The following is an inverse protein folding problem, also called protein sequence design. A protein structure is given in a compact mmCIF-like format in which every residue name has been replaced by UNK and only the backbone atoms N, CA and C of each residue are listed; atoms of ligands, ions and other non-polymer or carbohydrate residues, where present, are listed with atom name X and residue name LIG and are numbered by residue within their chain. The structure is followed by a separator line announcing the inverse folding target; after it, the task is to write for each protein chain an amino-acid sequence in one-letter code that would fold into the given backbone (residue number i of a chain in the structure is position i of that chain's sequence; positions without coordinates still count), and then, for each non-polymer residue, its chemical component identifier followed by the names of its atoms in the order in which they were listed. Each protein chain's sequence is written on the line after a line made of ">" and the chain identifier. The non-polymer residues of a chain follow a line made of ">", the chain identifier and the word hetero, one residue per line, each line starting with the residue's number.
data_IF_669851589569
#
_entry.id   IF_669851589569
#
_cell.length_a   1.000
_cell.length_b   1.000
_cell.length_c   1.000
_cell.angle_alpha   90.00
_cell.angle_beta   90.00
_cell.angle_gamma   90.00
#
_symmetry.space_group_name_H-M   'P 1'
#
loop_
_entity.id
_entity.type
_entity.pdbx_description
1 polymer ?
#
# COMPACT_ATOMS: atom_id res chain seq x y z
N UNK A 1 0.26 9.63 14.69
CA UNK A 1 -0.14 8.62 15.25
C UNK A 1 -0.43 8.18 16.33
N UNK A 2 -2.38 7.65 16.40
CA UNK A 2 -2.65 7.51 17.42
C UNK A 2 -2.97 6.50 18.22
N UNK A 3 -3.09 5.76 19.00
CA UNK A 3 -3.62 4.37 19.87
C UNK A 3 -4.89 4.18 19.97
N UNK A 4 -5.73 4.21 19.37
CA UNK A 4 -6.95 4.09 19.84
C UNK A 4 -7.68 3.04 20.88
N UNK A 5 -9.15 2.79 20.61
CA UNK A 5 -9.29 1.89 22.02
C UNK A 5 -9.11 0.97 21.66
N UNK A 6 -8.94 -0.22 22.88
CA UNK A 6 -8.86 -1.45 22.97
C UNK A 6 -7.40 -1.56 23.25
N UNK A 7 -6.13 -1.15 23.35
CA UNK A 7 -5.31 -1.21 24.02
C UNK A 7 -4.91 -1.26 25.34
N UNK A 8 -4.43 -1.79 26.16
CA UNK A 8 -3.76 -1.44 27.06
C UNK A 8 -2.52 -0.56 27.35
N UNK A 9 -2.14 -0.07 28.36
CA UNK A 9 -0.76 0.22 28.57
C UNK A 9 0.28 -0.23 28.07
N UNK A 10 0.50 -1.63 28.76
CA UNK A 10 1.48 -2.15 28.41
C UNK A 10 2.13 -2.93 26.94
N UNK A 11 1.08 -2.47 25.83
CA UNK A 11 0.50 -2.68 24.21
C UNK A 11 1.22 -1.88 23.83
N UNK A 12 1.28 -0.55 24.27
CA UNK A 12 1.14 0.63 24.03
C UNK A 12 2.69 1.10 22.96
N UNK A 13 3.60 0.79 23.99
CA UNK A 13 5.29 0.60 23.43
C UNK A 13 5.28 -0.46 22.04
N UNK A 14 4.85 -1.49 22.52
CA UNK A 14 5.34 -2.63 21.49
C UNK A 14 3.98 -2.50 19.83
N UNK A 15 3.32 -1.77 19.97
CA UNK A 15 2.28 -0.95 19.23
C UNK A 15 2.98 0.21 18.65
N UNK A 16 3.37 0.75 19.14
CA UNK A 16 4.32 1.96 18.57
C UNK A 16 5.41 1.47 17.90
N UNK A 17 6.24 0.71 18.57
CA UNK A 17 7.40 -0.05 17.49
C UNK A 17 7.12 -0.56 16.35
N UNK A 18 5.99 -1.46 16.52
CA UNK A 18 5.63 -2.16 14.95
C UNK A 18 5.02 -1.48 13.99
N UNK A 19 4.87 0.06 14.58
CA UNK A 19 4.07 0.60 13.72
C UNK A 19 5.00 1.87 13.47
N UNK A 20 6.29 2.16 14.03
CA UNK A 20 7.63 3.03 13.55
C UNK A 20 7.83 2.16 11.84
N UNK A 21 8.21 1.05 11.87
CA UNK A 21 8.70 0.90 10.43
C UNK A 21 7.80 1.26 9.61
N UNK A 22 6.38 1.47 9.69
CA UNK A 22 5.51 2.26 8.87
C UNK A 22 5.87 3.31 8.52
N UNK A 23 6.73 4.34 8.92
CA UNK A 23 6.82 5.93 8.95
C UNK A 23 7.90 5.73 7.73
N UNK A 24 9.02 5.04 7.14
CA UNK A 24 9.81 4.81 6.31
C UNK A 24 8.98 5.10 4.65
N UNK A 25 7.60 4.00 4.79
CA UNK A 25 6.85 3.95 3.60
C UNK A 25 5.87 4.81 3.33
N UNK A 26 5.77 5.69 4.58
CA UNK A 26 4.52 6.88 4.13
C UNK A 26 5.87 7.96 3.71
N UNK A 27 6.64 8.24 4.03
CA UNK A 27 7.75 8.87 3.24
C UNK A 27 7.05 10.63 3.72
N UNK A 28 7.27 11.41 2.67
CA UNK A 28 7.20 12.72 3.32
C UNK A 28 5.59 13.08 3.47
N UNK A 29 4.70 12.16 3.56
CA UNK A 29 3.87 12.33 3.88
C UNK A 29 3.16 11.98 5.15
N UNK A 30 4.30 11.25 5.80
CA UNK A 30 4.14 10.66 6.94
C UNK A 30 3.73 12.37 8.39
N UNK A 31 3.60 13.31 7.71
CA UNK A 31 3.81 14.73 8.67
C UNK A 31 2.09 14.62 8.40
N UNK A 32 1.25 14.83 7.33
CA UNK A 32 0.22 15.30 7.20
C UNK A 32 -0.75 13.60 7.21
N UNK A 33 -0.51 12.64 7.19
CA UNK A 33 -1.28 11.68 7.46
C UNK A 33 -1.05 10.93 8.71
N UNK A 34 -2.57 10.76 9.38
CA UNK A 34 -3.16 10.30 10.73
C UNK A 34 -3.17 9.06 10.36
N UNK A 35 -2.36 8.22 11.33
CA UNK A 35 -2.43 6.77 11.35
C UNK A 35 -2.93 6.50 12.59
N UNK A 36 -4.34 6.08 12.72
CA UNK A 36 -5.65 5.11 13.97
C UNK A 36 -5.17 4.00 14.40
N UNK A 37 -4.77 3.61 15.16
CA UNK A 37 -4.88 1.83 15.48
C UNK A 37 -6.36 1.78 16.51
N UNK A 38 -6.97 1.08 16.32
CA UNK A 38 -8.05 0.23 16.99
C UNK A 38 -8.03 -1.21 17.31
N UNK A 39 -7.98 -1.84 18.46
CA UNK A 39 -8.01 -3.12 18.56
C UNK A 39 -9.31 -3.64 19.41
N UNK A 40 -10.49 -4.20 18.46
CA UNK A 40 -11.49 -5.18 18.88
C UNK A 40 -11.22 -6.31 19.28
N UNK A 41 -12.28 -7.16 19.93
CA UNK A 41 -12.19 -8.51 20.18
C UNK A 41 -11.17 -8.94 21.47
N UNK A 42 -10.68 -8.14 22.13
CA UNK A 42 -9.67 -8.18 22.68
C UNK A 42 -10.08 -9.08 24.09
N UNK A 43 -9.06 -10.49 23.94
CA UNK A 43 -9.36 -11.49 25.24
C UNK A 43 -10.19 -12.82 24.11
N UNK A 44 -10.77 -12.69 23.13
CA UNK A 44 -11.72 -13.49 22.74
C UNK A 44 -10.77 -14.35 21.62
N UNK A 45 -11.49 -15.43 21.38
CA UNK A 45 -10.87 -16.48 20.09
C UNK A 45 -10.26 -15.88 18.82
N UNK A 46 -10.78 -14.17 18.06
CA UNK A 46 -10.17 -14.16 16.93
C UNK A 46 -10.55 -11.83 17.71
N UNK A 47 -8.60 -11.67 17.86
CA UNK A 47 -8.77 -10.28 17.97
C UNK A 47 -8.79 -9.47 16.78
N UNK A 48 -9.30 -8.43 16.21
CA UNK A 48 -9.14 -7.66 15.48
C UNK A 48 -8.67 -6.56 15.40
N UNK A 49 -7.00 -6.34 14.62
CA UNK A 49 -6.81 -5.26 14.83
C UNK A 49 -6.91 -4.37 13.70
N UNK A 50 -7.68 -2.87 13.79
CA UNK A 50 -7.97 -2.11 12.48
C UNK A 50 -7.38 -0.44 12.40
N UNK A 51 -6.37 -0.77 11.43
CA UNK A 51 -5.43 0.35 11.02
C UNK A 51 -6.21 0.86 9.89
N UNK A 52 -6.62 2.42 10.43
CA UNK A 52 -6.74 3.75 9.57
C UNK A 52 -6.11 4.75 9.65
N UNK A 53 -5.74 4.67 8.19
CA UNK A 53 -4.95 5.93 7.62
C UNK A 53 -5.75 7.01 6.88
N UNK A 54 -5.57 7.90 7.45
CA UNK A 54 -6.36 9.33 7.14
C UNK A 54 -5.29 10.12 6.16
N UNK A 55 -5.28 10.57 5.11
CA UNK A 55 -4.69 10.77 3.98
C UNK A 55 -5.35 12.64 3.53
N UNK A 56 -4.53 13.59 3.59
CA UNK A 56 -5.49 14.91 2.90
C UNK A 56 -5.48 14.38 1.35
N UNK A 57 -6.91 14.67 1.13
CA UNK A 57 -7.15 14.48 -0.50
C UNK A 57 -7.78 13.83 -0.95
N UNK A 58 -7.87 12.45 0.40
CA UNK A 58 -8.08 11.39 -0.41
C UNK A 58 -8.77 10.44 0.46
N UNK A 59 -9.69 9.18 0.22
CA UNK A 59 -10.53 8.32 1.16
C UNK A 59 -9.62 7.61 1.94
N UNK A 60 -9.83 7.89 3.54
CA UNK A 60 -9.23 6.93 4.32
C UNK A 60 -8.97 5.77 4.12
N UNK A 61 -7.64 5.25 4.48
CA UNK A 61 -7.39 3.32 4.35
C UNK A 61 -8.21 2.97 5.04
N UNK A 62 -8.56 1.93 5.17
CA UNK A 62 -8.42 0.73 6.79
C UNK A 62 -8.20 -0.23 6.16
N UNK A 63 -7.32 -0.55 6.67
CA UNK A 63 -6.60 -2.11 7.11
C UNK A 63 -7.01 -2.59 7.75
N UNK A 64 -7.63 -4.09 8.18
CA UNK A 64 -8.09 -4.64 9.10
C UNK A 64 -7.72 -6.12 8.98
N UNK A 65 -6.91 -7.11 10.02
CA UNK A 65 -6.68 -8.19 10.37
C UNK A 65 -7.18 -8.49 11.41
N UNK A 66 -7.41 -9.79 11.42
CA UNK A 66 -8.03 -10.76 12.44
C UNK A 66 -7.19 -11.91 12.86
N UNK A 67 -6.66 -12.23 14.65
CA UNK A 67 -5.96 -13.26 14.68
C UNK A 67 -6.14 -13.33 16.15
N UNK A 68 -5.72 -14.43 16.70
CA UNK A 68 -5.65 -14.93 18.48
C UNK A 68 -4.12 -14.12 18.70
N UNK A 69 -3.39 -14.18 17.78
CA UNK A 69 -2.25 -12.97 18.57
C UNK A 69 -2.80 -11.90 17.89
N UNK A 70 -2.32 -10.75 19.24
CA UNK A 70 -2.05 -9.46 19.19
C UNK A 70 -0.93 -9.01 18.17
N UNK A 71 -0.12 -9.58 18.53
CA UNK A 71 1.22 -9.20 17.13
C UNK A 71 0.92 -9.36 15.74
N UNK A 72 0.51 -10.83 15.92
CA UNK A 72 0.41 -11.24 14.74
C UNK A 72 -0.84 -10.76 13.94
N UNK A 73 -1.66 -10.30 14.10
CA UNK A 73 -2.75 -9.82 13.88
C UNK A 73 -2.32 -7.93 13.40
N UNK A 74 -1.32 -7.65 14.21
CA UNK A 74 -0.90 -6.22 14.17
C UNK A 74 0.11 -6.34 12.54
N UNK A 75 0.87 -7.13 12.61
CA UNK A 75 1.45 -7.51 11.51
C UNK A 75 0.99 -7.67 10.62
N UNK A 76 0.16 -8.34 10.64
CA UNK A 76 -0.78 -8.43 9.26
C UNK A 76 -1.56 -7.43 9.16
N UNK A 77 -2.44 -6.53 9.75
CA UNK A 77 -3.07 -5.16 9.67
C UNK A 77 -1.89 -4.60 9.06
N UNK A 78 -0.59 -4.36 9.35
CA UNK A 78 0.69 -3.75 8.81
C UNK A 78 1.15 -3.68 7.29
N UNK A 79 1.23 -4.95 7.00
CA UNK A 79 1.62 -5.28 5.49
C UNK A 79 0.35 -4.97 5.10
N UNK A 80 -0.76 -5.62 5.08
CA UNK A 80 -1.68 -5.04 4.23
C UNK A 80 -2.02 -3.15 3.73
N UNK A 81 -1.82 -2.64 5.27
CA UNK A 81 -2.02 -1.81 5.32
C UNK A 81 -0.48 -1.08 3.78
N UNK A 82 0.58 -1.51 4.14
CA UNK A 82 1.62 -1.14 2.99
C UNK A 82 1.17 -1.69 1.85
N UNK A 83 0.10 -2.55 1.22
CA UNK A 83 -0.11 -2.66 0.16
C UNK A 83 -0.80 -1.80 0.01
N UNK A 84 -1.68 -1.24 0.12
CA UNK A 84 -2.60 -0.39 0.12
C UNK A 84 -1.88 0.75 -0.16
N UNK A 85 -1.19 1.48 0.54
CA UNK A 85 -0.08 2.66 0.29
C UNK A 85 0.60 2.57 -1.04
N UNK A 86 1.30 0.89 -1.08
CA UNK A 86 2.41 1.20 -2.24
C UNK A 86 1.46 0.83 -3.81
N UNK A 87 0.30 0.39 -3.80
CA UNK A 87 -0.97 0.40 -4.47
C UNK A 87 -1.69 1.85 -4.66
N UNK A 88 -1.41 2.34 -3.97
CA UNK A 88 -1.81 3.77 -3.96
C UNK A 88 -0.93 4.45 -5.20
N UNK A 89 0.69 4.23 -4.62
CA UNK A 89 1.30 4.82 -5.77
C UNK A 89 1.51 4.59 -6.54
N UNK A 90 1.57 3.19 -7.21
CA UNK A 90 1.75 2.50 -8.19
C UNK A 90 0.21 3.18 -9.20
N UNK A 91 -0.88 2.78 -8.43
CA UNK A 91 -1.77 3.37 -9.46
C UNK A 91 -1.75 5.36 -10.09
N UNK A 92 -0.90 6.00 -9.11
CA UNK A 92 -0.59 7.41 -9.54
C UNK A 92 0.64 7.48 -10.70
N UNK A 93 1.25 5.87 -11.06
CA UNK A 93 2.38 5.85 -11.87
C UNK A 93 1.94 5.03 -13.25
N UNK A 94 0.42 4.51 -13.68
CA UNK A 94 0.62 3.79 -15.11
C UNK A 94 0.30 4.57 -16.05
N UNK A 95 0.66 5.80 -16.03
CA UNK A 95 0.77 6.40 -17.50
C UNK A 95 2.11 7.12 -18.13
N UNK A 96 3.25 6.99 -17.78
CA UNK A 96 4.30 7.85 -18.09
C UNK A 96 5.28 6.39 -18.62
N UNK A 97 4.67 5.36 -19.50
CA UNK A 97 4.85 4.33 -20.32
C UNK A 97 4.30 4.25 -21.69
N UNK A 98 3.62 4.99 -21.82
CA UNK A 98 2.95 4.81 -23.50
C UNK A 98 3.33 6.39 -24.65
N UNK A 99 4.74 5.51 -24.91
CA UNK A 99 5.02 6.29 -26.24
C UNK A 99 6.63 5.53 -26.85
N UNK A 100 6.72 4.53 -26.19
CA UNK A 100 7.77 3.57 -27.17
C UNK A 100 6.89 2.80 -28.31
N UNK A 101 6.13 3.20 -28.62
CA UNK A 101 5.39 2.57 -30.35
C UNK A 101 6.13 2.74 -31.37
N UNK A 102 6.96 1.60 -31.99
CA UNK A 102 7.43 1.53 -33.04
C UNK A 102 8.53 2.07 -34.20
N UNK A 103 9.80 2.16 -33.60
CA UNK A 103 10.69 1.91 -34.60
C UNK A 103 10.77 0.42 -35.09
N UNK A 104 10.41 -0.07 -36.22
CA UNK A 104 10.71 -1.11 -37.02
C UNK A 104 9.31 -2.01 -37.27
N UNK A 105 9.01 -1.63 -38.65
CA UNK A 105 8.10 -3.03 -39.55
C UNK A 105 8.13 -1.59 -40.91
N UNK A 106 8.99 -2.16 -41.30
CA UNK A 106 8.71 -2.25 -43.14
C UNK A 106 10.75 -1.80 -43.58
N UNK A 107 10.96 -2.69 -43.72
CA UNK A 107 12.01 -3.37 -45.07
C UNK A 107 11.27 -3.03 -46.25
N UNK A 108 11.67 -2.05 -46.55
CA UNK A 108 10.74 -2.23 -48.22
C UNK A 108 12.13 -3.78 -49.17
N UNK A 109 11.38 -4.60 -49.06
CA UNK A 109 12.34 -5.36 -50.09
C UNK A 109 12.75 -5.07 -50.89
N UNK A 110 13.87 -5.32 -51.56
CA UNK A 110 14.38 -4.98 -53.02
C UNK A 110 13.61 -5.69 -54.37
N UNK A 111 13.87 -4.60 -54.94
CA UNK A 111 13.62 -5.14 -56.45
C UNK A 111 13.43 -6.71 -57.47
N UNK A 112 12.29 -6.72 -58.59
CA UNK A 112 12.96 -5.76 -59.77
C UNK A 112 11.67 -5.45 -60.72
N UNK A 113 11.48 -4.63 -61.29
CA UNK A 113 11.14 -4.63 -62.99
C UNK A 113 11.50 -5.19 -64.09
N UNK A 114 11.08 -6.42 -64.46
CA UNK A 114 11.31 -7.03 -65.59
C UNK A 114 10.30 -6.46 -66.61
N UNK A 115 10.78 -5.75 -67.88
CA UNK A 115 10.11 -4.90 -68.90
C UNK A 115 9.99 -5.92 -70.17
N UNK A 116 9.10 -6.53 -70.47
CA UNK A 116 9.07 -7.37 -71.73
C UNK A 116 8.58 -6.11 -72.59
N UNK A 117 9.24 -5.58 -73.77
CA UNK A 117 9.09 -5.46 -75.17
C UNK A 117 10.31 -5.50 -75.97
#
# INVERSE_FOLDING_TARGET
>A
MHIGAGFVAKERPHVREALSSLRPHLGRSANDVSVEVSLQDRGRREQRVTLRTTLPGRPPLVAVAAGADLTRALHEAKNELIRHLEHLRTVRQPMHNRRLTGRTTRHPVAAPPEPGA
#
